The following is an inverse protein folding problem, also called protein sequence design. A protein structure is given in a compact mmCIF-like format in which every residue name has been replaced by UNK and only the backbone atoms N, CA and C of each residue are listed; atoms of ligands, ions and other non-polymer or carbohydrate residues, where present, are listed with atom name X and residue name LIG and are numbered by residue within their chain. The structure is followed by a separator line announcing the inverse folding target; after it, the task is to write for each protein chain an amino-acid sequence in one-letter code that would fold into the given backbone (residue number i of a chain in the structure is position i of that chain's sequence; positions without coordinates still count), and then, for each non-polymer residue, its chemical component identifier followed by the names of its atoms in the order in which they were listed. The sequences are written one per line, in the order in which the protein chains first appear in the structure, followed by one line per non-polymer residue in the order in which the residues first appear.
data_IF_901399899944
#
_entry.id   IF_901399899944
#
_cell.length_a   1.000
_cell.length_b   1.000
_cell.length_c   1.000
_cell.angle_alpha   90.00
_cell.angle_beta   90.00
_cell.angle_gamma   90.00
#
_symmetry.space_group_name_H-M   'P 1'
#
loop_
_entity.id
_entity.type
_entity.pdbx_description
1 polymer ?
#
# COMPACT_ATOMS: atom_id res chain seq x y z
N UNK A 1 15.28 42.30 53.25
CA UNK A 1 15.07 41.40 52.96
C UNK A 1 16.14 40.49 53.23
N UNK A 2 16.25 39.87 54.22
CA UNK A 2 17.42 39.14 55.16
C UNK A 2 18.03 38.22 54.11
N UNK A 3 19.50 38.40 53.94
CA UNK A 3 20.06 36.80 53.64
C UNK A 3 19.18 35.62 52.93
N UNK A 4 18.59 35.42 54.17
CA UNK A 4 17.74 33.79 53.51
C UNK A 4 16.81 34.13 53.40
N UNK A 5 15.96 34.65 53.30
CA UNK A 5 14.74 35.42 52.24
C UNK A 5 15.31 35.22 50.95
N UNK A 6 16.78 35.61 50.64
CA UNK A 6 17.03 35.56 49.34
C UNK A 6 17.63 33.86 48.69
N UNK A 7 18.21 33.43 49.51
CA UNK A 7 18.64 31.91 49.53
C UNK A 7 17.55 31.16 49.19
N UNK A 8 16.41 31.26 49.87
CA UNK A 8 15.40 30.32 49.47
C UNK A 8 14.42 30.96 48.15
N UNK A 9 14.54 32.08 47.69
CA UNK A 9 13.86 32.52 46.92
C UNK A 9 14.66 31.80 45.47
N UNK A 10 15.89 31.71 45.98
CA UNK A 10 16.76 31.26 44.45
C UNK A 10 16.57 29.56 44.43
N UNK A 11 16.54 28.89 45.73
CA UNK A 11 16.74 27.49 45.64
C UNK A 11 15.29 26.98 44.99
N UNK A 12 14.16 27.91 45.62
CA UNK A 12 12.45 27.61 44.50
C UNK A 12 12.58 28.30 43.14
N UNK A 13 13.05 29.19 42.60
CA UNK A 13 13.31 29.53 41.48
C UNK A 13 14.14 28.29 40.55
N UNK A 14 15.12 28.01 41.09
CA UNK A 14 15.77 27.33 40.82
C UNK A 14 15.33 25.70 39.97
N UNK A 15 14.51 25.32 41.46
CA UNK A 15 13.69 24.00 41.81
C UNK A 15 12.89 24.22 40.19
N UNK A 16 12.03 25.41 40.26
CA UNK A 16 11.12 25.19 39.25
C UNK A 16 11.49 25.50 37.82
N UNK A 17 12.04 25.71 37.91
CA UNK A 17 12.85 26.10 36.34
C UNK A 17 13.19 25.10 35.79
N UNK A 18 14.25 24.02 36.80
CA UNK A 18 14.59 22.43 36.55
C UNK A 18 13.46 21.69 36.30
N UNK A 19 12.65 21.65 36.86
CA UNK A 19 11.10 20.89 36.82
C UNK A 19 10.54 21.47 35.60
N UNK A 20 10.23 22.34 35.31
CA UNK A 20 9.75 22.95 34.16
C UNK A 20 10.40 22.35 32.84
N UNK A 21 11.32 22.51 32.78
CA UNK A 21 12.66 22.23 31.86
C UNK A 21 12.75 21.16 31.89
N UNK A 22 12.69 19.96 32.58
CA UNK A 22 12.77 18.52 32.80
C UNK A 22 11.35 18.14 32.26
N UNK A 23 10.06 18.62 32.68
CA UNK A 23 8.97 18.43 31.98
C UNK A 23 9.24 18.60 31.03
N UNK A 24 9.21 20.04 30.32
CA UNK A 24 9.33 20.65 28.56
C UNK A 24 10.51 19.22 28.05
N UNK A 25 11.25 18.68 28.27
CA UNK A 25 12.41 18.05 27.58
C UNK A 25 11.56 16.42 27.72
N UNK A 26 10.87 15.85 28.97
CA UNK A 26 10.46 14.74 28.74
C UNK A 26 9.11 14.85 27.77
N UNK A 27 8.35 15.82 27.97
CA UNK A 27 7.34 16.03 26.56
C UNK A 27 7.77 15.44 25.34
N UNK A 28 8.15 16.71 25.19
CA UNK A 28 9.63 17.14 23.88
C UNK A 28 9.28 15.86 23.26
N UNK A 29 10.47 14.24 23.85
CA UNK A 29 11.05 13.46 23.83
C UNK A 29 9.25 12.04 23.96
N UNK A 30 9.09 12.28 24.88
CA UNK A 30 7.67 11.56 24.79
C UNK A 30 6.16 11.49 24.51
N UNK A 31 6.14 13.02 23.77
CA UNK A 31 5.09 13.39 22.90
C UNK A 31 5.65 14.17 21.96
N UNK A 32 6.69 13.73 20.97
CA UNK A 32 7.08 14.94 19.59
C UNK A 32 5.96 15.68 18.77
N UNK A 33 5.66 16.14 18.53
CA UNK A 33 5.15 17.00 17.21
C UNK A 33 5.56 16.77 15.92
N UNK A 34 4.60 15.13 15.30
CA UNK A 34 5.05 14.82 14.08
C UNK A 34 3.80 15.94 13.52
N UNK A 35 4.38 16.28 12.15
CA UNK A 35 4.25 16.90 10.95
C UNK A 35 2.41 15.77 10.70
N UNK A 36 1.09 16.02 10.69
CA UNK A 36 -0.01 15.48 10.30
C UNK A 36 0.50 15.00 9.03
N UNK A 37 0.73 15.93 8.26
CA UNK A 37 1.30 15.39 6.15
C UNK A 37 2.71 15.64 6.51
N UNK A 38 3.28 14.53 5.11
CA UNK A 38 4.40 14.71 4.19
C UNK A 38 3.79 14.70 2.82
N UNK A 39 4.81 15.89 2.58
CA UNK A 39 4.21 16.45 1.31
C UNK A 39 4.93 15.49 0.25
N UNK A 40 4.18 15.25 -0.59
CA UNK A 40 4.93 14.46 -1.58
C UNK A 40 5.78 14.95 -2.47
N UNK A 41 5.85 14.31 -3.62
CA UNK A 41 7.07 14.75 -4.48
C UNK A 41 6.84 16.14 -5.53
N UNK A 42 5.40 16.27 -6.17
CA UNK A 42 4.49 17.49 -6.57
C UNK A 42 5.10 18.82 -5.96
N UNK A 43 4.34 18.12 -4.23
CA UNK A 43 4.26 19.55 -3.24
C UNK A 43 5.59 20.08 -2.45
N UNK A 44 6.67 18.92 -3.25
CA UNK A 44 8.17 18.96 -2.54
C UNK A 44 8.75 19.91 -3.34
N UNK A 45 8.72 20.47 -4.89
CA UNK A 45 9.10 20.71 -5.79
C UNK A 45 10.42 19.73 -6.45
N UNK A 46 9.59 18.57 -6.25
CA UNK A 46 10.79 17.85 -7.22
C UNK A 46 10.45 18.02 -8.09
N UNK A 47 9.66 18.51 -8.84
CA UNK A 47 9.55 18.52 -10.66
C UNK A 47 9.09 19.65 -10.78
N UNK A 48 9.87 20.63 -10.05
CA UNK A 48 10.14 21.87 -11.14
C UNK A 48 10.90 21.43 -12.42
N UNK A 49 10.66 23.24 -12.73
CA UNK A 49 11.28 22.99 -14.26
C UNK A 49 12.97 22.75 -14.22
N UNK A 50 13.89 22.88 -13.31
CA UNK A 50 15.10 22.99 -12.98
C UNK A 50 15.43 21.21 -12.86
N UNK A 51 14.38 20.08 -13.17
CA UNK A 51 14.40 19.00 -12.35
C UNK A 51 13.68 18.29 -13.88
N UNK A 52 13.31 18.77 -14.64
CA UNK A 52 12.22 18.42 -15.60
C UNK A 52 12.96 17.46 -16.57
N UNK A 53 13.91 17.46 -17.11
CA UNK A 53 14.94 16.59 -17.87
C UNK A 53 15.20 15.55 -17.77
N UNK A 54 15.75 15.75 -16.10
CA UNK A 54 16.47 14.62 -15.32
C UNK A 54 15.33 13.48 -14.76
N UNK A 55 13.50 14.32 -15.12
CA UNK A 55 12.35 13.26 -14.50
C UNK A 55 11.61 12.53 -15.56
N UNK A 56 11.66 13.33 -16.95
CA UNK A 56 11.34 12.60 -17.95
C UNK A 56 11.32 11.44 -18.20
N UNK A 57 12.17 10.73 -18.24
CA UNK A 57 12.97 9.60 -18.20
C UNK A 57 12.00 8.09 -16.69
N UNK A 58 11.35 8.78 -16.25
CA UNK A 58 10.80 8.19 -14.76
C UNK A 58 9.50 7.77 -15.70
N UNK A 59 9.70 6.39 -14.92
CA UNK A 59 8.27 5.50 -15.85
C UNK A 59 7.32 5.64 -15.59
N UNK A 60 7.00 6.55 -14.13
CA UNK A 60 5.78 7.04 -13.81
C UNK A 60 5.79 8.45 -13.47
N UNK A 61 5.01 9.12 -14.73
CA UNK A 61 4.79 10.87 -14.65
C UNK A 61 3.65 10.87 -14.00
N UNK A 62 3.54 12.18 -13.01
CA UNK A 62 2.41 12.94 -12.67
C UNK A 62 1.33 12.37 -13.88
N UNK A 63 1.14 13.17 -15.29
CA UNK A 63 0.17 12.50 -15.90
C UNK A 63 -0.10 11.18 -16.75
N UNK A 64 1.08 10.27 -16.14
CA UNK A 64 0.81 8.51 -16.73
C UNK A 64 -0.42 8.44 -17.14
N UNK A 65 -1.31 8.62 -16.52
CA UNK A 65 -2.78 8.48 -17.15
C UNK A 65 -4.18 9.73 -17.02
N UNK A 66 -4.88 9.09 -18.16
CA UNK A 66 -5.56 10.73 -18.45
C UNK A 66 -6.68 10.78 -16.95
N UNK A 67 -7.30 11.93 -16.54
CA UNK A 67 -7.84 12.41 -15.26
C UNK A 67 -7.25 12.70 -14.36
N UNK A 68 -5.66 12.65 -14.61
CA UNK A 68 -4.84 13.09 -13.00
C UNK A 68 -5.13 14.14 -12.16
N UNK A 69 -5.16 13.93 -11.34
CA UNK A 69 -5.75 15.14 -10.43
C UNK A 69 -5.37 14.72 -9.12
N UNK A 70 -4.95 16.21 -8.35
CA UNK A 70 -4.88 15.93 -6.62
C UNK A 70 -6.12 16.54 -6.06
N UNK A 71 -6.43 15.12 -5.29
CA UNK A 71 -7.86 15.69 -4.46
C UNK A 71 -7.55 16.24 -2.77
N UNK A 72 -7.24 17.61 -2.87
CA UNK A 72 -7.33 17.84 -1.49
C UNK A 72 -8.09 16.87 0.27
N UNK A 73 -7.50 16.52 0.78
CA UNK A 73 -8.55 15.84 2.17
C UNK A 73 -7.68 16.39 3.29
N UNK A 74 -8.59 16.54 4.41
CA UNK A 74 -8.08 16.49 5.85
C UNK A 74 -6.52 15.72 6.06
N UNK A 75 -6.04 14.74 5.25
CA UNK A 75 -5.30 13.75 5.47
C UNK A 75 -3.92 14.10 4.27
N UNK A 76 -4.57 15.22 3.79
CA UNK A 76 -3.41 15.94 2.69
C UNK A 76 -3.52 15.68 1.31
N UNK A 77 -3.09 15.54 0.13
CA UNK A 77 -3.25 15.37 -1.56
C UNK A 77 -3.30 14.34 -1.51
N UNK A 78 -4.40 13.40 -2.16
CA UNK A 78 -4.12 12.33 -3.12
C UNK A 78 -4.30 12.14 -4.65
N UNK A 79 -3.34 11.71 -5.11
CA UNK A 79 -3.18 11.65 -6.42
C UNK A 79 -4.07 10.86 -7.41
N UNK A 80 -4.97 10.98 -7.67
CA UNK A 80 -5.97 9.53 -8.47
C UNK A 80 -5.81 10.16 -10.32
N UNK A 81 -6.54 9.16 -10.99
CA UNK A 81 -6.64 8.67 -12.14
C UNK A 81 -7.85 8.43 -12.50
N UNK A 82 -8.66 8.99 -13.52
CA UNK A 82 -9.89 8.68 -13.98
C UNK A 82 -10.45 8.64 -15.36
N UNK A 83 -10.24 8.03 -15.99
CA UNK A 83 -10.58 7.52 -17.59
C UNK A 83 -10.98 6.66 -17.95
N UNK A 84 -11.69 6.82 -19.21
CA UNK A 84 -12.55 5.59 -19.70
C UNK A 84 -14.11 6.10 -20.46
N UNK A 85 -14.63 5.70 -21.17
CA UNK A 85 -15.96 6.61 -21.38
C UNK A 85 -17.01 6.77 -20.07
N UNK A 86 -17.19 7.92 -20.18
CA UNK A 86 -18.20 8.35 -18.79
C UNK A 86 -19.71 7.62 -18.47
N UNK A 87 -20.11 6.69 -19.48
CA UNK A 87 -21.20 5.84 -19.41
C UNK A 87 -20.67 4.58 -19.24
N UNK A 88 -19.14 4.63 -19.36
CA UNK A 88 -18.73 3.01 -19.17
C UNK A 88 -19.05 2.55 -17.74
N UNK A 89 -19.41 1.21 -17.71
CA UNK A 89 -19.11 0.22 -15.91
C UNK A 89 -17.93 0.50 -15.07
N UNK A 90 -18.34 1.08 -14.29
CA UNK A 90 -17.19 1.26 -13.31
C UNK A 90 -16.27 0.23 -12.08
N UNK A 91 -14.84 0.61 -12.86
CA UNK A 91 -13.81 -0.57 -11.93
C UNK A 91 -13.02 0.34 -11.62
N UNK A 92 -12.88 0.15 -10.19
CA UNK A 92 -11.87 1.02 -8.77
C UNK A 92 -10.96 -0.07 -8.66
N UNK A 93 -9.90 0.44 -8.66
CA UNK A 93 -8.32 -0.23 -7.99
C UNK A 93 -7.75 0.25 -7.07
N UNK A 94 -7.18 -0.80 -6.26
CA UNK A 94 -6.06 -0.73 -5.26
C UNK A 94 -4.82 -1.22 -5.11
N UNK A 95 -3.60 -0.72 -4.98
CA UNK A 95 -2.76 -0.99 -5.46
C UNK A 95 -1.83 -1.75 -4.43
N UNK A 96 -0.78 -2.12 -4.49
CA UNK A 96 0.46 -3.02 -3.92
C UNK A 96 1.07 -1.55 -2.68
N UNK A 97 1.99 -2.51 -1.59
CA UNK A 97 2.76 -1.98 -0.76
C UNK A 97 3.02 -1.17 -0.85
N UNK A 98 4.28 -1.56 -1.89
CA UNK A 98 5.71 -0.43 -2.05
C UNK A 98 5.42 -0.05 -3.35
N UNK A 99 4.41 -0.50 -4.33
CA UNK A 99 4.58 0.26 -5.82
C UNK A 99 3.54 1.63 -5.99
N UNK A 100 3.23 2.19 -6.51
CA UNK A 100 2.04 3.60 -7.37
C UNK A 100 1.02 2.64 -7.89
N UNK A 101 -0.19 3.11 -8.57
CA UNK A 101 -0.75 2.47 -9.29
C UNK A 101 -0.42 2.43 -10.52
N UNK A 102 0.61 2.52 -11.22
CA UNK A 102 1.01 2.07 -12.44
C UNK A 102 1.45 0.62 -12.67
N UNK A 103 1.35 -0.24 -11.79
CA UNK A 103 1.55 -1.43 -12.13
C UNK A 103 0.00 -2.36 -12.32
N UNK A 104 -1.08 -1.64 -12.20
CA UNK A 104 -2.47 -1.87 -12.33
C UNK A 104 -2.62 -1.37 -13.89
N UNK A 105 -1.57 -0.93 -14.18
CA UNK A 105 -2.11 0.11 -15.61
C UNK A 105 -2.39 -0.37 -16.64
N UNK A 106 -2.10 -1.58 -17.12
CA UNK A 106 -2.06 -2.88 -17.84
C UNK A 106 -3.35 -3.13 -18.01
N UNK A 107 -4.06 -3.85 -16.93
CA UNK A 107 -5.18 -4.17 -16.82
C UNK A 107 -6.05 -2.89 -16.77
N UNK A 108 -5.87 -1.56 -16.34
CA UNK A 108 -6.69 -0.61 -15.92
C UNK A 108 -6.97 -0.31 -17.62
N UNK A 109 -6.21 0.25 -18.41
CA UNK A 109 -6.19 0.03 -19.56
C UNK A 109 -6.69 -0.71 -20.65
N UNK A 110 -5.99 -2.25 -20.58
CA UNK A 110 -7.23 -3.70 -21.38
C UNK A 110 -8.35 -3.48 -20.67
N UNK A 111 -9.04 -2.76 -19.57
CA UNK A 111 -10.48 -2.83 -19.01
C UNK A 111 -11.24 -1.26 -20.11
N UNK A 112 -10.22 -0.11 -20.06
CA UNK A 112 -11.15 0.79 -20.87
C UNK A 112 -11.00 0.59 -22.38
N UNK A 113 -10.50 -0.17 -23.11
CA UNK A 113 -10.44 -0.98 -24.60
C UNK A 113 -11.95 -1.52 -24.45
N UNK A 114 -11.93 -2.05 -23.53
CA UNK A 114 -13.74 -2.79 -23.39
C UNK A 114 -15.19 -2.04 -23.39
N UNK A 115 -14.45 -0.41 -22.63
CA UNK A 115 -15.88 0.29 -22.61
C UNK A 115 -15.65 0.42 -21.19
N UNK A 116 -14.48 -0.16 -20.37
CA UNK A 116 -15.10 0.30 -18.59
C UNK A 116 -14.68 1.36 -18.32
N UNK A 117 -15.09 2.44 -17.70
CA UNK A 117 -15.07 3.93 -17.15
C UNK A 117 -13.83 3.04 -15.43
N UNK A 118 -12.46 3.48 -15.40
CA UNK A 118 -11.64 2.92 -14.77
C UNK A 118 -11.05 3.87 -13.97
N UNK A 119 -10.92 4.07 -12.36
CA UNK A 119 -10.28 4.85 -11.17
C UNK A 119 -8.75 4.33 -10.78
N UNK A 120 -8.21 4.79 -10.30
CA UNK A 120 -6.98 4.17 -9.99
C UNK A 120 -6.56 5.79 -9.09
N UNK A 121 -5.73 5.62 -7.86
CA UNK A 121 -5.11 6.49 -7.10
C UNK A 121 -3.51 5.76 -6.19
N UNK A 122 -2.79 6.79 -5.81
CA UNK A 122 -1.50 6.30 -5.33
C UNK A 122 -2.77 6.22 -3.55
N UNK A 123 -2.13 4.99 -3.09
CA UNK A 123 -2.28 5.21 -1.78
C UNK A 123 -1.30 6.42 -0.53
N UNK A 124 -1.86 6.50 0.42
CA UNK A 124 -0.98 7.66 1.28
C UNK A 124 0.39 6.96 1.44
N UNK A 125 1.65 8.42 0.96
CA UNK A 125 2.56 8.24 1.06
C UNK A 125 3.44 7.25 -0.06
N UNK A 126 2.47 6.91 -1.48
CA UNK A 126 3.67 6.51 -2.41
C UNK A 126 3.06 7.17 -3.18
N UNK A 127 3.67 7.17 -4.89
CA UNK A 127 3.36 7.89 -5.99
C UNK A 127 3.57 9.13 -5.68
N UNK A 128 2.30 9.81 -6.19
CA UNK A 128 2.22 11.31 -5.69
C UNK A 128 1.17 12.03 -4.70
N UNK A 129 0.94 10.79 -4.17
CA UNK A 129 0.12 11.32 -3.11
C UNK A 129 0.71 11.91 -1.74
N UNK A 130 0.43 12.45 -0.46
CA UNK A 130 0.80 12.90 0.72
C UNK A 130 1.08 11.99 1.67
N UNK A 131 2.30 11.87 2.43
CA UNK A 131 2.07 10.80 3.47
C UNK A 131 0.94 11.12 4.46
N UNK A 132 1.19 10.33 5.46
CA UNK A 132 0.19 10.77 6.80
C UNK A 132 0.42 10.06 8.00
N UNK A 133 1.56 11.20 8.77
CA UNK A 133 2.24 10.54 9.94
C UNK A 133 1.53 10.72 11.26
N UNK A 134 0.71 10.78 11.63
CA UNK A 134 -0.12 11.25 13.07
C UNK A 134 -0.75 9.64 13.08
N UNK A 135 -0.94 8.91 12.56
CA UNK A 135 -1.92 8.39 12.58
C UNK A 135 -1.00 6.27 12.06
N UNK A 136 -1.85 5.90 12.24
CA UNK A 136 -1.29 4.13 11.64
C UNK A 136 -1.87 4.18 10.10
N UNK A 137 -1.28 3.76 9.03
CA UNK A 137 -1.70 3.27 7.89
C UNK A 137 -2.95 1.72 8.37
N UNK A 138 -3.77 1.57 8.64
CA UNK A 138 -4.22 0.61 8.69
C UNK A 138 -6.05 0.17 8.07
N UNK A 139 -6.05 -0.37 8.03
CA UNK A 139 -7.36 -0.48 6.90
C UNK A 139 -8.98 -0.02 7.17
N UNK A 140 -8.61 1.10 8.42
CA UNK A 140 -9.66 1.83 8.34
C UNK A 140 -9.13 3.62 7.72
N UNK A 141 -7.83 3.77 7.80
CA UNK A 141 -7.13 4.80 7.21
C UNK A 141 -7.42 4.63 5.45
N UNK A 142 -7.12 3.28 5.27
CA UNK A 142 -7.03 2.76 3.48
C UNK A 142 -8.43 3.18 3.29
N UNK A 143 -9.55 2.64 3.97
CA UNK A 143 -11.05 2.59 3.41
C UNK A 143 -11.39 4.19 3.44
N UNK A 144 -10.67 4.73 4.26
CA UNK A 144 -11.36 5.89 4.37
C UNK A 144 -11.05 7.02 3.20
N UNK A 145 -9.57 6.76 2.81
CA UNK A 145 -8.90 7.35 1.39
C UNK A 145 -9.19 6.99 0.34
N UNK A 146 -10.15 5.15 0.28
CA UNK A 146 -11.11 4.81 -1.19
C UNK A 146 -12.40 6.04 -1.32
N UNK A 147 -13.11 5.99 0.12
CA UNK A 147 -13.95 7.10 0.09
C UNK A 147 -13.84 8.25 -0.59
N UNK A 148 -12.70 9.38 0.25
CA UNK A 148 -12.96 10.43 0.10
C UNK A 148 -11.83 10.52 -1.54
N UNK A 149 -11.37 9.42 -2.47
CA UNK A 149 -11.00 9.05 -4.05
C UNK A 149 -12.43 9.27 -4.63
N UNK A 150 -13.78 8.09 -4.41
CA UNK A 150 -14.58 7.90 -4.76
C UNK A 150 -15.75 9.40 -4.74
N UNK A 151 -15.59 9.86 -3.98
CA UNK A 151 -16.24 11.65 -3.57
C UNK A 151 -15.75 12.43 -4.72
N UNK A 152 -14.51 12.85 -4.82
CA UNK A 152 -13.82 13.13 -5.65
C UNK A 152 -14.26 13.12 -7.17
N UNK A 153 -14.92 12.66 -7.97
CA UNK A 153 -14.94 11.96 -8.97
C UNK A 153 -16.53 12.93 -9.89
N UNK A 154 -16.21 13.79 -10.81
CA UNK A 154 -17.79 14.44 -10.79
C UNK A 154 -18.64 13.62 -11.96
N UNK A 155 -18.46 11.86 -11.67
CA UNK A 155 -19.35 11.53 -12.09
C UNK A 155 -19.74 10.22 -10.22
N UNK A 156 -20.91 10.06 -11.02
CA UNK A 156 -21.59 9.46 -9.56
C UNK A 156 -20.58 7.36 -9.24
N UNK A 157 -20.06 7.62 -8.52
CA UNK A 157 -19.77 5.93 -7.98
C UNK A 157 -20.34 5.55 -6.52
N UNK A 158 -21.62 5.84 -6.09
CA UNK A 158 -22.72 5.64 -5.20
C UNK A 158 -23.62 4.94 -6.20
N UNK A 159 -24.22 4.23 -4.77
CA UNK A 159 -25.62 3.44 -5.36
C UNK A 159 -25.54 2.13 -5.14
N UNK A 160 -26.31 1.17 -5.34
CA UNK A 160 -26.37 -0.66 -5.29
C UNK A 160 -25.78 -1.31 -6.46
N UNK A 161 -24.40 -1.67 -6.49
CA UNK A 161 -23.67 -2.69 -7.22
C UNK A 161 -22.86 -1.12 -8.22
N UNK A 162 -22.96 -0.14 -7.24
CA UNK A 162 -22.16 0.79 -8.34
C UNK A 162 -20.90 0.75 -9.34
N UNK A 163 -20.34 -0.30 -8.64
CA UNK A 163 -18.62 -0.30 -9.14
C UNK A 163 -18.27 -1.86 -8.75
N UNK A 164 -17.21 -2.12 -10.01
CA UNK A 164 -16.43 -3.45 -9.40
C UNK A 164 -14.96 -2.87 -8.79
N UNK A 165 -14.64 -4.02 -8.11
CA UNK A 165 -13.51 -3.46 -7.49
C UNK A 165 -12.11 -4.58 -7.55
N UNK A 166 -11.16 -3.88 -7.76
CA UNK A 166 -10.11 -4.60 -7.99
C UNK A 166 -8.65 -4.73 -7.13
N UNK A 167 -8.42 -5.26 -6.45
CA UNK A 167 -7.15 -5.20 -5.54
C UNK A 167 -5.82 -6.11 -5.43
N UNK A 168 -4.81 -5.20 -5.51
CA UNK A 168 -3.46 -6.27 -5.79
C UNK A 168 -3.10 -6.55 -4.34
N UNK A 169 -2.30 -7.63 -4.18
CA UNK A 169 -1.51 -7.21 -3.04
C UNK A 169 -2.13 -6.85 -1.53
N UNK A 170 -1.22 -5.60 -0.74
CA UNK A 170 -1.93 -4.84 0.55
C UNK A 170 -3.50 -4.56 0.27
N UNK A 171 -3.48 -4.05 -1.21
CA UNK A 171 -4.55 -3.66 -2.14
C UNK A 171 -5.61 -4.55 -2.13
N UNK A 172 -5.51 -5.99 -2.15
CA UNK A 172 -6.68 -6.92 -1.97
C UNK A 172 -6.70 -7.28 -0.67
N UNK A 173 -5.80 -6.78 0.32
CA UNK A 173 -6.60 -6.77 1.48
C UNK A 173 -6.95 -5.74 1.66
N UNK A 174 -6.95 -4.83 1.76
CA UNK A 174 -7.92 -3.12 1.75
C UNK A 174 -9.48 -3.13 1.25
N UNK A 175 -9.34 -4.14 -0.02
CA UNK A 175 -10.58 -4.07 -0.60
C UNK A 175 -11.26 -5.38 -0.07
N UNK A 176 -11.00 -6.14 0.65
CA UNK A 176 -12.13 -7.34 1.59
C UNK A 176 -12.41 -6.48 2.53
N UNK A 177 -11.62 -5.09 2.94
CA UNK A 177 -12.40 -4.48 4.40
C UNK A 177 -13.36 -3.62 3.34
N UNK A 178 -12.90 -2.76 2.43
CA UNK A 178 -13.89 -2.32 2.06
C UNK A 178 -15.30 -2.70 1.62
N UNK A 179 -15.07 -4.05 0.96
CA UNK A 179 -16.07 -4.59 0.22
C UNK A 179 -16.99 -5.22 1.48
N UNK A 180 -16.63 -5.52 3.01
CA UNK A 180 -16.99 -5.60 3.87
C UNK A 180 -18.33 -4.83 4.35
N UNK A 181 -17.30 -3.25 4.11
CA UNK A 181 -17.61 -1.95 5.31
C UNK A 181 -18.74 -1.69 4.39
N UNK A 182 -19.05 -1.69 2.71
CA UNK A 182 -19.67 -1.36 1.62
C UNK A 182 -20.38 -2.30 0.86
N UNK A 183 -21.16 -3.48 1.28
CA UNK A 183 -21.19 -4.53 0.17
C UNK A 183 -21.92 -4.19 -0.69
N UNK A 184 -23.21 -2.84 -0.52
CA UNK A 184 -23.82 -2.74 -1.52
C UNK A 184 -23.51 -1.69 -2.70
N UNK A 185 -21.88 -1.29 -2.45
CA UNK A 185 -21.57 -0.20 -3.28
C UNK A 185 -20.38 -1.43 -4.76
N UNK A 186 -19.91 -2.41 -3.85
CA UNK A 186 -19.48 -3.28 -4.44
C UNK A 186 -19.88 -4.39 -5.45
N UNK A 187 -19.94 -4.10 -6.62
CA UNK A 187 -20.90 -5.43 -7.37
C UNK A 187 -20.11 -6.35 -7.31
N UNK A 188 -18.73 -6.85 -8.05
CA UNK A 188 -17.61 -7.84 -8.24
C UNK A 188 -16.54 -7.23 -7.39
N UNK A 189 -16.03 -7.91 -6.40
CA UNK A 189 -14.37 -8.21 -6.11
C UNK A 189 -13.52 -8.55 -6.68
N UNK A 190 -12.51 -8.55 -7.17
CA UNK A 190 -11.56 -9.13 -7.73
C UNK A 190 -10.06 -9.07 -6.87
N UNK A 191 -9.76 -10.22 -6.64
CA UNK A 191 -8.42 -9.86 -5.59
C UNK A 191 -7.31 -10.57 -6.26
N UNK A 192 -6.14 -10.14 -6.36
CA UNK A 192 -4.90 -10.09 -7.06
C UNK A 192 -3.73 -10.38 -6.08
N UNK A 193 -3.63 -12.12 -6.18
CA UNK A 193 -2.32 -12.21 -4.97
C UNK A 193 -2.87 -11.87 -3.83
N UNK A 194 -3.63 -11.42 -3.31
CA UNK A 194 -4.08 -10.46 -1.83
C UNK A 194 -3.38 -10.91 -0.92
N UNK A 195 -3.28 -10.03 0.04
CA UNK A 195 -2.55 -10.00 1.59
C UNK A 195 -4.12 -10.01 2.54
N UNK A 196 -2.96 -10.50 3.42
CA UNK A 196 -4.24 -10.75 4.83
C UNK A 196 -4.22 -11.75 5.05
N UNK A 197 -3.65 -13.21 4.59
CA UNK A 197 -4.02 -14.56 5.19
C UNK A 197 -2.24 -15.00 5.13
N UNK A 198 -1.16 -13.93 4.44
CA UNK A 198 0.19 -14.28 4.90
C UNK A 198 0.40 -14.56 6.37
N UNK A 199 1.08 -15.97 6.35
CA UNK A 199 1.28 -16.38 7.29
C UNK A 199 2.21 -15.30 8.17
N UNK A 200 2.09 -14.96 9.77
CA UNK A 200 2.90 -14.36 10.66
C UNK A 200 4.45 -14.90 10.66
N UNK A 201 4.65 -16.13 10.51
CA UNK A 201 5.72 -16.69 10.55
C UNK A 201 6.70 -16.34 9.39
N UNK A 202 6.04 -16.27 8.40
CA UNK A 202 6.99 -15.44 6.99
C UNK A 202 7.70 -14.46 7.07
N UNK A 203 7.07 -13.71 8.29
CA UNK A 203 7.75 -12.43 8.72
C UNK A 203 9.34 -12.61 9.59
N UNK A 204 9.49 -13.84 10.64
CA UNK A 204 10.29 -14.03 11.11
C UNK A 204 9.84 -13.71 12.83
N UNK A 205 9.42 -14.30 13.83
CA UNK A 205 8.90 -13.72 14.93
C UNK A 205 9.71 -12.93 15.95
N UNK A 206 10.72 -12.98 15.48
CA UNK A 206 12.08 -11.76 16.24
C UNK A 206 12.03 -10.93 15.36
N UNK A 207 11.95 -10.72 14.31
CA UNK A 207 11.38 -9.56 13.24
C UNK A 207 10.20 -8.67 13.17
N UNK A 208 9.12 -9.82 13.40
CA UNK A 208 8.18 -9.28 14.07
C UNK A 208 8.02 -8.49 15.45
N UNK A 209 8.45 -9.29 16.50
CA UNK A 209 8.24 -8.35 17.42
C UNK A 209 9.22 -7.01 17.71
N UNK A 210 10.65 -6.97 16.95
CA UNK A 210 11.02 -5.89 16.81
C UNK A 210 10.97 -4.60 16.25
N UNK A 211 10.09 -5.11 15.29
CA UNK A 211 9.17 -4.15 14.23
C UNK A 211 7.90 -3.70 14.81
N UNK A 212 7.33 -4.78 15.77
CA UNK A 212 5.92 -3.87 16.20
C UNK A 212 6.24 -3.39 17.51
N UNK A 213 6.88 -3.74 18.38
CA UNK A 213 7.67 -3.88 19.67
C UNK A 213 8.03 -2.49 20.14
N UNK A 214 8.15 -1.57 19.29
CA UNK A 214 9.06 -0.28 19.23
C UNK A 214 10.15 -0.31 20.15
N UNK A 215 10.93 -0.69 20.51
CA UNK A 215 12.09 -1.16 21.01
C UNK A 215 12.97 -0.52 20.30
N UNK A 216 12.89 -0.57 18.84
CA UNK A 216 14.19 -0.19 18.08
C UNK A 216 13.96 1.33 17.42
N UNK A 217 14.82 2.22 18.05
CA UNK A 217 14.35 3.60 17.93
C UNK A 217 13.47 3.97 16.19
N UNK A 218 12.87 4.21 15.74
CA UNK A 218 12.07 4.75 14.77
C UNK A 218 13.05 5.17 13.44
N UNK A 219 13.80 6.30 13.58
CA UNK A 219 14.91 6.59 13.03
C UNK A 219 15.97 5.43 12.33
N UNK A 220 16.26 4.72 13.67
CA UNK A 220 17.62 4.06 12.71
C UNK A 220 16.68 2.67 12.09
N UNK A 221 15.58 2.46 12.51
CA UNK A 221 14.97 1.17 11.51
C UNK A 221 14.06 1.96 10.25
N UNK A 222 13.81 3.70 9.91
CA UNK A 222 13.69 4.26 8.87
C UNK A 222 15.26 4.36 7.89
N UNK A 223 16.36 4.65 8.49
CA UNK A 223 17.54 4.37 7.67
C UNK A 223 17.89 3.24 7.41
N UNK A 224 17.57 1.71 8.02
CA UNK A 224 18.00 0.74 7.33
C UNK A 224 16.65 0.50 6.66
N UNK A 225 15.61 0.73 6.83
CA UNK A 225 14.82 0.33 6.04
C UNK A 225 15.27 1.25 4.22
N UNK A 226 15.23 2.12 4.50
CA UNK A 226 15.88 3.16 3.39
C UNK A 226 17.16 2.64 2.52
N UNK A 227 17.81 2.48 2.94
CA UNK A 227 19.50 1.65 3.02
C UNK A 227 18.97 0.29 1.84
N UNK A 228 18.05 -0.84 2.31
CA UNK A 228 18.16 -1.41 1.79
C UNK A 228 17.17 -1.29 0.46
N UNK A 229 16.16 -0.41 0.92
CA UNK A 229 14.84 -0.17 -0.55
C UNK A 229 15.76 0.07 -1.42
N UNK A 230 16.97 1.02 -1.71
CA UNK A 230 17.63 1.32 -2.73
C UNK A 230 18.81 0.36 -2.86
N UNK A 231 18.83 -0.72 -2.42
CA UNK A 231 20.31 -1.94 -2.74
C UNK A 231 19.75 -2.57 -3.87
N UNK A 232 20.74 -2.46 -5.16
CA UNK A 232 20.59 -3.54 -6.30
C UNK A 232 20.36 -4.68 -6.50
N UNK A 233 19.88 -5.82 -6.80
CA UNK A 233 18.90 -6.99 -6.33
C UNK A 233 19.79 -8.27 -6.52
N UNK A 234 20.98 -7.81 -8.19
CA UNK A 234 22.20 -8.77 -8.28
C UNK A 234 22.93 -9.31 -7.17
N UNK A 235 22.51 -8.64 -5.58
CA UNK A 235 23.62 -9.19 -5.23
C UNK A 235 23.30 -9.41 -3.82
N UNK A 236 21.85 -10.38 -4.30
CA UNK A 236 20.60 -11.03 -3.37
C UNK A 236 20.84 -12.61 -3.70
N UNK A 237 22.22 -13.11 -4.60
CA UNK A 237 22.95 -14.27 -3.75
C UNK A 237 23.43 -14.54 -2.31
N UNK A 238 22.52 -14.52 -1.61
CA UNK A 238 22.08 -14.99 -0.13
C UNK A 238 23.39 -15.15 0.53
N UNK A 239 23.57 -13.85 1.29
CA UNK A 239 24.32 -13.98 2.86
C UNK A 239 23.22 -14.23 3.91
N UNK A 240 23.70 -14.94 4.94
CA UNK A 240 22.53 -14.85 6.27
C UNK A 240 22.74 -12.83 6.70
N UNK A 241 21.59 -12.42 7.03
CA UNK A 241 21.69 -11.15 7.97
C UNK A 241 23.00 -11.04 8.97
N UNK A 242 23.88 -10.19 8.67
CA UNK A 242 25.03 -10.07 9.52
C UNK A 242 25.06 -9.21 10.72
N UNK A 243 23.75 -8.82 10.87
CA UNK A 243 22.95 -7.25 12.18
C UNK A 243 22.05 -7.98 12.54
N UNK A 244 21.85 -7.79 13.61
CA UNK A 244 20.13 -7.51 14.33
C UNK A 244 19.42 -6.82 13.65
N UNK A 245 19.88 -5.48 12.89
CA UNK A 245 19.11 -4.67 12.60
C UNK A 245 18.48 -5.20 11.07
N UNK A 246 19.63 -5.34 10.64
CA UNK A 246 19.28 -6.01 8.88
C UNK A 246 18.28 -7.45 9.45
N UNK A 247 18.11 -8.34 10.43
CA UNK A 247 17.31 -9.49 10.28
C UNK A 247 15.87 -8.75 10.49
N UNK A 248 16.01 -7.73 11.08
CA UNK A 248 14.73 -7.44 11.40
C UNK A 248 13.58 -6.55 10.12
N UNK A 249 14.65 -5.80 9.32
CA UNK A 249 14.10 -5.44 8.28
C UNK A 249 14.19 -7.13 6.72
N UNK A 250 14.73 -7.34 7.29
CA UNK A 250 14.59 -9.09 5.95
C UNK A 250 13.37 -9.04 5.73
N UNK A 251 12.53 -9.42 6.65
CA UNK A 251 11.07 -10.35 5.94
C UNK A 251 9.91 -9.45 5.25
N UNK A 252 10.08 -8.00 6.17
CA UNK A 252 9.12 -7.00 5.60
C UNK A 252 9.49 -6.39 4.30
N UNK A 253 10.29 -6.54 3.97
CA UNK A 253 11.01 -5.83 2.99
C UNK A 253 11.46 -6.85 1.52
N UNK A 254 10.94 -8.24 2.04
CA UNK A 254 10.88 -8.78 0.99
C UNK A 254 9.58 -9.05 0.21
N UNK A 255 8.76 -8.61 1.16
CA UNK A 255 6.83 -8.62 0.10
C UNK A 255 7.53 -7.22 -0.65
N UNK A 256 8.04 -6.27 -0.48
CA UNK A 256 8.48 -5.12 -1.14
C UNK A 256 9.19 -5.07 -2.53
N UNK A 257 9.80 -6.13 -1.94
CA UNK A 257 10.99 -6.55 -3.51
C UNK A 257 9.94 -7.50 -4.00
N UNK A 258 9.01 -8.66 -3.86
CA UNK A 258 8.54 -9.09 -4.59
C UNK A 258 7.29 -8.45 -5.53
N UNK A 259 7.05 -7.14 -4.81
CA UNK A 259 6.03 -6.98 -5.77
C UNK A 259 6.26 -6.46 -7.49
N UNK A 260 7.59 -6.16 -7.26
CA UNK A 260 8.44 -5.73 -8.73
C UNK A 260 9.82 -6.67 -9.07
N UNK A 261 9.58 -7.67 -8.62
CA UNK A 261 10.74 -8.91 -8.79
C UNK A 261 10.45 -9.93 -9.49
N UNK A 262 10.83 -10.57 -10.20
CA UNK A 262 10.23 -12.38 -10.96
C UNK A 262 10.99 -13.10 -9.80
N UNK A 263 10.36 -13.97 -9.42
CA UNK A 263 10.65 -15.06 -8.07
C UNK A 263 11.34 -16.10 -9.42
N UNK A 264 12.79 -15.90 -9.58
CA UNK A 264 13.75 -16.94 -10.82
C UNK A 264 13.30 -16.99 -12.16
N UNK A 265 14.85 -16.51 -12.48
CA UNK A 265 15.31 -17.61 -13.97
C UNK A 265 14.36 -16.56 -15.23
N UNK A 266 13.06 -16.02 -14.92
CA UNK A 266 12.87 -15.56 -16.30
C UNK A 266 13.27 -14.09 -16.41
N UNK A 267 13.39 -13.20 -17.66
CA UNK A 267 13.93 -12.17 -18.20
C UNK A 267 13.12 -11.21 -17.61
N UNK A 268 14.00 -10.29 -16.91
CA UNK A 268 12.76 -8.96 -16.04
C UNK A 268 12.41 -8.31 -17.08
N UNK A 269 11.44 -7.86 -17.60
CA UNK A 269 10.68 -7.13 -18.54
C UNK A 269 11.16 -5.46 -18.29
N UNK A 270 10.78 -5.32 -19.15
CA UNK A 270 11.46 -3.60 -19.32
C UNK A 270 10.33 -2.47 -18.53
N UNK A 271 9.37 -3.09 -18.42
CA UNK A 271 8.21 -2.41 -16.92
C UNK A 271 8.55 -2.72 -15.52
N UNK A 272 8.47 -4.09 -15.32
CA UNK A 272 9.19 -4.11 -14.01
C UNK A 272 10.29 -3.50 -13.58
N UNK A 273 11.40 -3.14 -14.31
CA UNK A 273 12.81 -2.93 -14.08
C UNK A 273 12.38 -1.54 -13.90
N UNK A 274 11.59 -1.05 -14.88
CA UNK A 274 11.74 0.72 -15.01
C UNK A 274 10.20 1.06 -13.34
N UNK A 275 9.60 0.43 -13.15
CA UNK A 275 8.91 0.41 -11.65
C UNK A 275 9.90 0.09 -10.73
N UNK A 276 10.54 -0.91 -10.67
CA UNK A 276 11.59 -0.88 -9.33
C UNK A 276 12.53 0.50 -9.45
N UNK A 277 12.83 1.13 -10.77
CA UNK A 277 13.77 2.32 -10.53
C UNK A 277 12.84 3.33 -10.01
N UNK A 278 11.74 3.58 -10.21
CA UNK A 278 10.89 4.36 -9.69
C UNK A 278 10.76 3.99 -8.20
N UNK A 279 10.38 2.72 -7.56
CA UNK A 279 10.33 2.90 -6.21
C UNK A 279 11.71 3.23 -5.33
N UNK A 280 13.14 2.79 -6.10
CA UNK A 280 13.92 3.54 -5.37
C UNK A 280 13.97 4.94 -5.31
N UNK A 281 13.74 5.78 -6.51
CA UNK A 281 13.76 6.78 -6.77
C UNK A 281 12.22 7.31 -5.71
N UNK A 282 11.36 7.23 -5.58
CA UNK A 282 10.59 7.17 -4.24
C UNK A 282 11.24 7.02 -2.53
N UNK A 283 11.92 6.16 -2.34
CA UNK A 283 12.75 6.54 -1.49
C UNK A 283 13.64 7.30 -1.04
N UNK A 284 14.31 8.11 -2.11
CA UNK A 284 15.00 8.71 -1.94
C UNK A 284 14.20 10.58 -2.31
N UNK A 285 12.54 10.60 -2.88
CA UNK A 285 12.58 11.64 -3.25
C UNK A 285 10.94 12.14 -2.75
N UNK A 286 10.68 11.00 -2.02
CA UNK A 286 9.12 11.15 -1.45
C UNK A 286 9.46 10.73 0.00
N UNK A 287 9.28 11.86 1.11
CA UNK A 287 9.56 11.69 2.31
C UNK A 287 8.80 10.87 2.89
N UNK A 288 7.44 10.57 2.47
CA UNK A 288 6.64 9.81 3.21
C UNK A 288 6.62 8.56 2.83
N UNK A 289 7.40 7.98 1.81
CA UNK A 289 7.57 6.93 1.56
C UNK A 289 7.67 5.63 2.51
N UNK A 290 8.94 5.91 2.83
CA UNK A 290 9.69 5.06 3.77
C UNK A 290 8.58 5.03 5.22
N UNK A 291 8.67 5.90 6.18
CA UNK A 291 7.09 5.98 6.69
C UNK A 291 6.16 5.36 7.09
N UNK A 292 5.18 5.46 5.48
CA UNK A 292 4.39 4.97 4.97
C UNK A 292 4.03 3.69 4.68
N UNK A 293 5.20 3.44 4.48
CA UNK A 293 5.83 1.71 4.35
C UNK A 293 5.68 1.13 5.83
N UNK A 294 6.67 1.52 6.94
CA UNK A 294 6.69 0.64 7.75
C UNK A 294 5.42 0.66 8.40
N UNK A 295 4.62 2.13 8.47
CA UNK A 295 3.53 1.69 9.16
C UNK A 295 2.30 1.09 8.32
N UNK A 296 2.62 0.40 7.19
CA UNK A 296 1.20 -0.27 6.50
C UNK A 296 2.17 -1.74 7.09
N UNK A 297 3.54 -2.15 6.85
CA UNK A 297 3.66 -3.57 7.64
C UNK A 297 3.36 -3.68 8.94
N UNK A 298 3.36 -2.78 10.05
CA UNK A 298 2.66 -3.04 11.25
C UNK A 298 1.37 -2.78 11.21
N UNK A 299 0.51 -2.08 10.60
CA UNK A 299 -0.69 -2.25 10.68
C UNK A 299 -1.94 -2.19 9.54
N UNK A 300 -1.50 -2.77 8.12
CA UNK A 300 -2.10 -2.74 7.44
C UNK A 300 -2.73 -3.79 7.56
N UNK A 301 -3.63 -4.63 6.77
CA UNK A 301 -4.31 -5.89 6.69
C UNK A 301 -3.27 -6.83 5.78
N UNK A 302 -2.20 -7.16 6.18
CA UNK A 302 -1.12 -7.82 6.06
C UNK A 302 -1.67 -9.65 5.87
N UNK A 303 -1.64 -9.65 7.23
CA UNK A 303 -1.46 -10.96 8.24
C UNK A 303 -2.88 -11.13 8.84
N UNK A 304 -3.14 -12.12 9.41
CA UNK A 304 -4.28 -12.17 10.60
C UNK A 304 -5.93 -12.07 9.99
N UNK A 305 -5.61 -11.69 8.99
CA UNK A 305 -7.22 -10.86 8.31
C UNK A 305 -8.41 -12.20 8.32
N UNK A 306 -8.65 -13.11 8.59
CA UNK A 306 -9.42 -14.58 8.98
C UNK A 306 -11.11 -14.51 8.88
N UNK A 307 -11.20 -13.12 9.75
CA UNK A 307 -12.29 -13.24 10.32
C UNK A 307 -13.27 -12.36 9.26
N UNK A 308 -12.08 -11.06 8.28
CA UNK A 308 -12.60 -10.22 7.03
C UNK A 308 -12.75 -11.13 5.81
N UNK A 309 -11.61 -12.07 5.85
CA UNK A 309 -12.09 -13.01 4.68
C UNK A 309 -13.18 -14.01 5.27
N UNK A 310 -13.69 -14.34 6.51
CA UNK A 310 -15.08 -15.48 6.35
C UNK A 310 -16.29 -14.11 6.04
N UNK A 311 -15.76 -13.28 6.16
CA UNK A 311 -16.98 -11.98 5.83
C UNK A 311 -17.36 -12.75 4.20
N UNK A 312 -16.77 -12.28 3.34
CA UNK A 312 -16.70 -12.49 1.88
C UNK A 312 -17.80 -13.72 1.51
N UNK A 313 -17.77 -14.98 2.28
CA UNK A 313 -19.19 -15.56 2.09
C UNK A 313 -20.49 -15.47 2.28
N UNK A 314 -20.55 -14.02 3.20
CA UNK A 314 -21.56 -13.37 2.40
C UNK A 314 -22.36 -12.84 0.83
N UNK A 315 -21.12 -12.44 0.72
CA UNK A 315 -21.70 -11.86 -0.76
C UNK A 315 -22.08 -12.90 -1.62
N UNK A 316 -22.92 -12.82 -2.43
CA UNK A 316 -23.24 -13.23 -3.56
C UNK A 316 -22.49 -14.10 -4.27
N UNK A 317 -22.56 -15.57 -4.59
CA UNK A 317 -21.76 -16.54 -5.36
C UNK A 317 -21.21 -16.28 -6.74
N UNK A 318 -20.16 -16.32 -7.04
CA UNK A 318 -19.50 -15.95 -8.43
C UNK A 318 -19.98 -14.17 -8.21
N UNK A 319 -19.74 -13.15 -7.46
CA UNK A 319 -19.47 -11.98 -7.56
C UNK A 319 -17.81 -11.71 -6.74
N UNK A 320 -17.15 -12.80 -6.06
CA UNK A 320 -16.05 -12.40 -5.98
C UNK A 320 -14.84 -13.82 -6.91
N UNK A 321 -13.66 -12.75 -7.21
CA UNK A 321 -12.78 -13.93 -7.72
C UNK A 321 -11.57 -13.49 -7.01
N UNK A 322 -10.82 -14.92 -6.90
CA UNK A 322 -9.38 -14.48 -6.11
C UNK A 322 -8.53 -15.67 -7.43
N UNK A 323 -7.36 -14.77 -7.60
CA UNK A 323 -6.45 -14.74 -9.08
C UNK A 323 -5.41 -14.87 -8.26
N UNK A 324 -4.45 -16.09 -7.96
CA UNK A 324 -3.01 -16.33 -7.38
C UNK A 324 -2.29 -16.69 -8.66
N UNK A 325 -0.66 -15.99 -8.41
CA UNK A 325 0.43 -16.53 -9.57
C UNK A 325 1.07 -17.86 -8.83
N UNK A 326 0.86 -18.69 -10.27
CA UNK A 326 1.60 -19.93 -10.12
C UNK A 326 3.05 -19.90 -9.05
N UNK A 327 3.62 -19.17 -9.51
CA UNK A 327 5.15 -19.39 -8.58
C UNK A 327 5.07 -17.88 -7.56
N UNK A 328 4.17 -17.45 -7.34
CA UNK A 328 4.35 -16.48 -6.25
C UNK A 328 5.11 -16.70 -4.46
N UNK A 329 5.81 -15.95 -4.60
CA UNK A 329 7.45 -15.73 -2.90
C UNK A 329 6.81 -15.31 -2.33
N UNK A 330 5.59 -14.83 -1.57
CA UNK A 330 5.05 -14.47 -1.26
C UNK A 330 3.40 -15.19 -0.95
N UNK A 331 2.56 -15.29 -1.66
CA UNK A 331 1.14 -15.95 -1.32
C UNK A 331 1.74 -17.62 -2.45
N UNK A 332 2.69 -18.25 -1.28
CA UNK A 332 1.87 -19.79 -1.70
C UNK A 332 0.82 -20.54 -2.26
N UNK A 333 0.23 -20.62 -3.70
CA UNK A 333 -1.15 -20.51 -3.91
C UNK A 333 -1.84 -21.49 -2.91
N UNK A 334 -0.99 -22.87 -2.95
CA UNK A 334 -1.42 -23.97 -2.32
C UNK A 334 -1.88 -23.91 -1.24
N UNK A 335 -0.92 -23.32 0.05
CA UNK A 335 -1.26 -23.25 1.56
C UNK A 335 -2.13 -21.51 1.43
N UNK A 336 -2.45 -20.66 0.35
CA UNK A 336 -3.48 -19.86 0.54
C UNK A 336 -4.66 -20.52 0.41
N UNK A 337 -4.82 -21.35 -0.61
CA UNK A 337 -6.12 -22.25 -0.64
C UNK A 337 -6.41 -22.99 0.22
N UNK A 338 -5.87 -23.67 1.18
CA UNK A 338 -6.09 -24.31 2.05
C UNK A 338 -6.51 -23.39 3.56
N UNK A 339 -6.06 -22.09 3.93
CA UNK A 339 -6.06 -21.41 4.18
C UNK A 339 -7.15 -20.42 4.50
N UNK A 340 -7.86 -20.15 2.76
CA UNK A 340 -8.94 -19.08 2.42
C UNK A 340 -10.19 -19.83 2.21
N UNK A 341 -9.94 -20.92 1.42
CA UNK A 341 -10.90 -21.37 0.66
C UNK A 341 -12.24 -22.13 1.45
N UNK A 342 -11.83 -22.41 2.65
CA UNK A 342 -13.29 -22.67 3.58
C UNK A 342 -13.86 -21.65 4.05
N UNK A 343 -13.38 -19.68 4.20
CA UNK A 343 -13.71 -19.08 4.74
C UNK A 343 -14.48 -18.06 3.52
N UNK A 344 -13.75 -18.42 2.40
CA UNK A 344 -14.98 -17.70 1.38
C UNK A 344 -15.82 -18.84 0.92
N UNK A 345 -16.23 -19.80 1.69
CA UNK A 345 -17.99 -20.46 1.33
C UNK A 345 -17.67 -21.20 -0.05
N UNK A 346 -15.77 -22.08 -0.56
CA UNK A 346 -16.00 -22.81 -0.97
C UNK A 346 -15.65 -22.85 -2.64
N UNK A 347 -15.22 -23.22 -3.41
CA UNK A 347 -15.05 -23.80 -4.68
C UNK A 347 -16.51 -22.86 -5.72
N UNK A 348 -17.44 -23.19 -5.00
CA UNK A 348 -18.94 -23.04 -5.72
C UNK A 348 -19.39 -21.13 -5.41
N UNK A 349 -18.54 -20.91 -4.47
CA UNK A 349 -18.71 -19.28 -3.68
C UNK A 349 -17.70 -18.21 -4.55
N UNK A 350 -16.80 -18.83 -4.69
CA UNK A 350 -15.53 -17.48 -5.57
C UNK A 350 -14.93 -18.33 -6.55
N UNK A 351 -14.96 -17.42 -7.03
CA UNK A 351 -13.83 -17.74 -8.72
C UNK A 351 -12.36 -17.69 -8.26
N UNK A 352 -11.83 -19.20 -7.91
CA UNK A 352 -10.50 -19.45 -7.65
C UNK A 352 -9.65 -19.80 -9.06
N UNK A 353 -8.65 -19.29 -9.67
CA UNK A 353 -7.80 -19.29 -10.14
C UNK A 353 -6.40 -19.03 -9.90
N UNK A 354 -5.63 -20.31 -10.59
CA UNK A 354 -4.10 -19.82 -10.44
C UNK A 354 -3.62 -19.25 -11.99
N UNK A 355 -2.74 -18.73 -11.94
CA UNK A 355 -2.52 -18.04 -13.09
C UNK A 355 -1.04 -18.52 -13.40
N UNK A 356 -0.26 -18.03 -14.42
CA UNK A 356 0.76 -18.26 -14.66
C UNK A 356 1.73 -16.75 -14.24
N UNK A 357 3.09 -16.22 -14.15
CA UNK A 357 4.17 -15.41 -13.21
C UNK A 357 4.15 -15.64 -11.68
N UNK A 358 4.81 -14.79 -11.38
CA UNK A 358 4.79 -14.42 -9.83
C UNK A 358 4.24 -13.25 -9.02
N UNK A 359 5.18 -13.07 -8.08
CA UNK A 359 3.75 -11.91 -7.57
C UNK A 359 3.55 -10.94 -8.32
N UNK A 360 4.64 -10.34 -8.89
CA UNK A 360 4.61 -9.09 -10.01
C UNK A 360 3.33 -9.82 -11.52
N UNK A 361 2.58 -10.59 -11.49
CA UNK A 361 2.09 -10.94 -12.50
C UNK A 361 0.89 -10.15 -13.26
N UNK A 362 0.39 -8.90 -12.00
CA UNK A 362 -0.37 -7.94 -12.64
C UNK A 362 0.36 -6.97 -13.68
N UNK A 363 1.78 -6.91 -13.84
CA UNK A 363 1.98 -6.40 -14.79
C UNK A 363 2.99 -7.13 -16.53
N UNK A 364 3.22 -8.60 -16.03
CA UNK A 364 3.23 -9.36 -16.81
C UNK A 364 2.45 -10.26 -17.56
N UNK A 365 1.04 -10.53 -16.95
CA UNK A 365 -0.07 -11.81 -17.21
C UNK A 365 -1.03 -10.80 -17.05
N UNK A 366 -0.98 -9.68 -17.68
CA UNK A 366 -2.20 -8.53 -17.51
C UNK A 366 -3.21 -9.05 -18.31
N UNK A 367 -3.11 -9.84 -19.63
CA UNK A 367 -3.43 -10.87 -21.17
C UNK A 367 -4.61 -11.94 -20.22
N UNK A 368 -3.70 -12.57 -19.24
CA UNK A 368 -4.39 -13.70 -18.45
C UNK A 368 -5.66 -13.52 -17.26
N UNK A 369 -5.19 -11.81 -16.83
CA UNK A 369 -5.88 -11.65 -15.43
C UNK A 369 -7.09 -10.99 -16.17
N UNK A 370 -7.22 -10.25 -17.20
CA UNK A 370 -8.31 -9.64 -18.31
C UNK A 370 -9.11 -10.70 -18.51
N UNK A 371 -8.57 -12.15 -19.33
CA UNK A 371 -9.53 -13.03 -19.69
C UNK A 371 -10.39 -13.43 -18.27
N UNK A 372 -9.62 -13.35 -17.34
CA UNK A 372 -10.43 -14.17 -15.94
C UNK A 372 -11.42 -12.75 -15.85
N UNK A 373 -11.48 -11.72 -15.70
CA UNK A 373 -12.10 -10.47 -15.82
C UNK A 373 -13.11 -10.68 -16.23
N UNK A 374 -12.99 -11.00 -17.79
CA UNK A 374 -14.29 -10.51 -19.02
C UNK A 374 -15.30 -11.74 -18.85
N UNK A 375 -14.54 -12.96 -18.24
CA UNK A 375 -15.32 -14.08 -18.07
C UNK A 375 -16.43 -13.90 -16.90
N UNK A 376 -16.06 -13.00 -15.86
CA UNK A 376 -16.63 -12.79 -14.50
C UNK A 376 -17.83 -12.19 -14.83
N UNK A 377 -17.08 -10.68 -15.40
CA UNK A 377 -17.78 -9.47 -15.77
C UNK A 377 -19.12 -9.77 -16.75
N UNK A 378 -19.10 -10.54 -17.67
CA UNK A 378 -20.08 -11.15 -18.59
C UNK A 378 -21.44 -11.82 -17.95
N UNK A 379 -20.53 -12.97 -16.85
CA UNK A 379 -21.35 -13.63 -16.58
C UNK A 379 -22.16 -13.50 -15.79
N UNK A 380 -21.30 -11.96 -14.96
CA UNK A 380 -22.49 -11.10 -14.11
C UNK A 380 -23.12 -9.99 -14.76
N UNK A 381 -23.58 -9.70 -16.04
CA UNK A 381 -24.29 -8.86 -17.00
C UNK A 381 -25.29 -9.56 -16.47
N UNK A 382 -26.42 -9.09 -15.33
CA UNK A 382 -27.88 -8.86 -15.70
C UNK A 382 -28.58 -8.07 -16.23
#
# INVERSE_FOLDING_TARGET
MSPQDTSTALVVTTTVLSTVAFLAIARALLYPVRPKTIRNPLKAGVYDKANADKLKNLVYQPDQFPGARDVETPYGSIRVYEFGPENGEKVFFVHGISTPCITLGPIALGLVKRGYRVMLFDLFGRGFSDGVADIPHDARLYVSQMLLVLASSPLAWTGTGAFRLVGYSLGGGIAVHFANAFPNLVRDLVLLAPAGLIRAASFGRVSRFLFVSGLVPERILAVATRSRLQKPIAASAKPPPKTPIEAVTTPPLNVAEAEVVPASGEAVTPLEQRVMEYVRWMVTHHSGFVPAFMSSIRFAPLTDQHEAWAKLSKRAPGTTAILLARSDEIIDPESYRRDALSLVGGEHHVRWRILPGSHDFVMTHAGDILSEIDDMFNTNKV
#
